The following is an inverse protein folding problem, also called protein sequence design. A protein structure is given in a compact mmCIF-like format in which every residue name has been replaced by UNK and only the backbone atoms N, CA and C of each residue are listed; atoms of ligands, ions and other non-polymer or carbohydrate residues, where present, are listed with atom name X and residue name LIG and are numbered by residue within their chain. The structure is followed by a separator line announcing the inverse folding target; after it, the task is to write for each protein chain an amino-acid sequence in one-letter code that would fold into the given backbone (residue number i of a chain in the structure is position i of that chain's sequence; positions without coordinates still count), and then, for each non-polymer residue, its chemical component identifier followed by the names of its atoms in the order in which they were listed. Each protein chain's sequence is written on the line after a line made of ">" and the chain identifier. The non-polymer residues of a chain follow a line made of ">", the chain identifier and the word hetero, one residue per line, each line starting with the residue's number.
data_IF_520338899516
#
_entry.id   IF_520338899516
#
_cell.length_a   1.000
_cell.length_b   1.000
_cell.length_c   1.000
_cell.angle_alpha   90.00
_cell.angle_beta   90.00
_cell.angle_gamma   90.00
#
_symmetry.space_group_name_H-M   'P 1'
#
loop_
_entity.id
_entity.type
_entity.pdbx_description
1 polymer ?
#
# COMPACT_ATOMS: atom_id res chain seq x y z
N UNK A 1 -24.44 15.19 14.88
CA UNK A 1 -23.71 13.85 14.95
C UNK A 1 -23.01 13.03 16.25
N UNK A 2 -22.78 12.12 16.88
CA UNK A 2 -22.01 11.21 17.97
C UNK A 2 -20.69 11.28 18.20
N UNK A 3 -20.36 11.38 19.63
CA UNK A 3 -19.21 12.07 19.05
C UNK A 3 -18.74 10.39 18.84
N UNK A 4 -18.99 9.23 18.89
CA UNK A 4 -18.49 7.64 18.64
C UNK A 4 -17.97 7.81 16.57
N UNK A 5 -19.16 8.50 16.31
CA UNK A 5 -19.56 8.76 14.70
C UNK A 5 -18.64 9.47 13.84
N UNK A 6 -18.15 10.28 14.79
CA UNK A 6 -17.04 11.91 14.75
C UNK A 6 -15.78 11.11 14.62
N UNK A 7 -15.44 10.14 15.63
CA UNK A 7 -14.19 9.69 15.90
C UNK A 7 -13.81 8.59 14.63
N UNK A 8 -15.54 7.65 14.09
CA UNK A 8 -15.12 6.64 13.08
C UNK A 8 -14.23 7.23 12.10
N UNK A 9 -15.23 8.16 11.58
CA UNK A 9 -15.03 9.56 10.55
C UNK A 9 -13.57 9.99 10.38
N UNK A 10 -13.08 10.31 11.50
CA UNK A 10 -11.83 11.23 11.89
C UNK A 10 -10.61 10.03 11.42
N UNK A 11 -11.33 8.69 12.07
CA UNK A 11 -10.13 7.33 12.00
C UNK A 11 -9.67 6.73 10.26
N UNK A 12 -10.94 6.61 9.68
CA UNK A 12 -11.19 6.78 8.43
C UNK A 12 -10.77 7.76 7.32
N UNK A 13 -10.10 8.93 7.97
CA UNK A 13 -9.44 9.85 7.48
C UNK A 13 -7.93 9.85 7.30
N UNK A 14 -7.63 8.89 8.64
CA UNK A 14 -6.56 8.30 8.72
C UNK A 14 -6.17 6.59 8.69
N UNK A 15 -6.02 6.55 6.88
CA UNK A 15 -5.71 5.05 6.62
C UNK A 15 -4.81 4.33 7.76
N UNK A 16 -3.78 4.91 7.84
CA UNK A 16 -2.54 4.40 9.41
C UNK A 16 -3.24 3.71 10.45
N UNK A 17 -3.87 4.79 10.81
CA UNK A 17 -4.84 4.49 12.51
C UNK A 17 -5.87 3.54 12.02
N UNK A 18 -6.47 3.46 11.16
CA UNK A 18 -7.53 2.42 11.05
C UNK A 18 -6.52 1.25 10.83
N UNK A 19 -5.72 0.99 10.19
CA UNK A 19 -4.79 -0.79 10.30
C UNK A 19 -3.88 -0.97 11.21
N UNK A 20 -3.82 0.00 11.91
CA UNK A 20 -3.06 0.11 13.61
C UNK A 20 -3.92 -0.29 14.18
N UNK A 21 -5.34 0.21 14.49
CA UNK A 21 -6.65 -0.37 15.47
C UNK A 21 -7.01 -1.85 15.22
N UNK A 22 -7.09 -1.93 13.83
CA UNK A 22 -7.30 -3.56 13.52
C UNK A 22 -6.63 -3.80 13.91
N UNK A 23 -4.98 -3.82 14.05
CA UNK A 23 -3.86 -4.79 14.41
C UNK A 23 -3.38 -4.64 15.98
N UNK A 24 -4.86 -3.90 16.58
CA UNK A 24 -4.13 -3.83 17.98
C UNK A 24 -3.11 -3.43 18.67
N UNK A 25 -2.49 -2.67 18.27
CA UNK A 25 -1.53 -2.11 18.36
C UNK A 25 -1.37 -0.36 18.67
N UNK A 26 -2.37 0.16 19.29
CA UNK A 26 -2.65 1.52 19.35
C UNK A 26 -2.20 1.52 20.63
N UNK A 27 -1.93 2.73 21.25
CA UNK A 27 -2.11 3.49 22.34
C UNK A 27 -3.04 4.53 22.09
N UNK A 28 -4.52 3.82 22.83
CA UNK A 28 -5.63 4.54 22.64
C UNK A 28 -5.62 6.47 22.94
N UNK A 29 -5.18 6.53 24.30
CA UNK A 29 -4.22 8.07 24.11
C UNK A 29 -4.06 8.64 23.44
N UNK A 30 -2.78 8.20 22.74
CA UNK A 30 -2.05 8.69 21.95
C UNK A 30 -2.99 9.24 20.96
N UNK A 31 -3.58 7.96 20.20
CA UNK A 31 -4.73 8.35 19.51
C UNK A 31 -5.56 9.42 19.21
N UNK A 32 -6.08 9.10 20.75
CA UNK A 32 -7.03 10.76 20.69
C UNK A 32 -6.62 11.93 21.06
N UNK A 33 -5.22 12.04 20.80
CA UNK A 33 -4.46 13.24 21.01
C UNK A 33 -4.46 14.03 19.61
N UNK A 34 -3.87 12.64 19.26
CA UNK A 34 -3.60 13.10 17.51
C UNK A 34 -4.88 13.48 16.47
N UNK A 35 -5.92 12.71 17.13
CA UNK A 35 -7.15 12.51 16.06
C UNK A 35 -8.06 14.69 16.59
N UNK A 36 -7.36 14.72 17.82
CA UNK A 36 -7.88 16.20 18.21
C UNK A 36 -9.15 16.72 17.90
N UNK A 37 -10.26 15.91 18.23
CA UNK A 37 -11.55 16.32 18.13
C UNK A 37 -12.77 17.01 19.16
N UNK A 38 -11.69 18.33 19.54
CA UNK A 38 -12.31 19.55 20.52
C UNK A 38 -13.04 19.17 20.98
N UNK A 39 -13.22 17.46 21.49
CA UNK A 39 -13.80 17.57 23.15
C UNK A 39 -13.38 17.61 24.39
N UNK A 40 -14.37 18.27 25.03
CA UNK A 40 -14.32 18.77 26.70
C UNK A 40 -13.64 17.27 27.28
N UNK A 41 -13.91 15.73 26.41
CA UNK A 41 -13.45 14.68 26.95
C UNK A 41 -12.83 13.65 26.13
N UNK A 42 -11.02 13.89 26.37
CA UNK A 42 -10.22 13.07 25.66
C UNK A 42 -10.83 11.88 26.21
N UNK A 43 -10.99 11.16 27.46
CA UNK A 43 -11.12 10.04 27.80
C UNK A 43 -12.48 9.09 27.00
N UNK A 44 -13.93 9.94 26.73
CA UNK A 44 -14.40 9.86 26.02
C UNK A 44 -14.05 9.71 24.25
N UNK A 45 -13.05 9.80 23.83
CA UNK A 45 -12.67 9.78 22.33
C UNK A 45 -11.96 8.27 22.84
N UNK A 46 -11.20 8.26 23.88
CA UNK A 46 -10.49 6.80 23.84
C UNK A 46 -11.18 6.05 23.90
N UNK A 47 -12.51 5.57 24.75
CA UNK A 47 -13.51 4.93 24.81
C UNK A 47 -14.08 4.63 23.50
N UNK A 48 -14.02 5.73 22.35
CA UNK A 48 -14.67 5.61 21.36
C UNK A 48 -13.67 4.56 20.29
N UNK A 49 -12.70 5.05 20.42
CA UNK A 49 -11.70 4.38 19.82
C UNK A 49 -11.71 2.56 19.82
N UNK A 50 -11.44 2.49 21.72
CA UNK A 50 -11.84 0.89 21.85
C UNK A 50 -12.80 0.31 21.30
N UNK A 51 -14.18 0.92 21.33
CA UNK A 51 -15.30 -0.10 20.91
C UNK A 51 -15.55 -0.09 19.80
N UNK A 52 -14.72 0.90 18.69
CA UNK A 52 -14.47 0.71 17.35
C UNK A 52 -13.46 0.12 17.12
N UNK A 53 -12.31 -0.09 17.72
CA UNK A 53 -11.47 -1.52 17.12
C UNK A 53 -12.32 -2.59 17.40
N UNK A 54 -12.61 -3.05 18.73
CA UNK A 54 -13.17 -4.12 18.70
C UNK A 54 -14.65 -4.46 17.84
N UNK A 55 -15.02 -3.47 17.44
CA UNK A 55 -16.14 -3.89 15.98
C UNK A 55 -15.19 -3.58 14.52
N UNK A 56 -13.53 -3.42 14.72
CA UNK A 56 -13.05 -3.72 12.86
C UNK A 56 -12.74 -5.67 12.73
N UNK A 57 -12.74 -5.88 11.56
CA UNK A 57 -12.08 -6.73 11.29
C UNK A 57 -11.01 -6.94 11.84
N UNK A 58 -10.32 -8.08 11.96
CA UNK A 58 -9.16 -8.96 12.67
C UNK A 58 -7.78 -8.30 11.23
N UNK A 59 -7.12 -7.92 11.74
CA UNK A 59 -5.68 -7.90 11.07
C UNK A 59 -5.10 -8.77 10.78
N UNK A 60 -5.17 -10.14 9.23
CA UNK A 60 -4.55 -10.75 9.50
C UNK A 60 -3.28 -10.97 8.57
N UNK A 61 -2.32 -10.74 8.75
CA UNK A 61 -1.54 -11.01 7.48
C UNK A 61 -1.03 -11.98 6.94
N UNK A 62 -1.88 -13.01 6.14
CA UNK A 62 -1.62 -14.14 5.91
C UNK A 62 -0.61 -14.03 3.93
N UNK A 63 -0.35 -12.95 3.65
CA UNK A 63 0.26 -12.99 2.47
C UNK A 63 -0.95 -13.65 0.97
N UNK A 64 0.01 -13.38 0.63
CA UNK A 64 0.22 -14.02 -1.02
C UNK A 64 1.05 -15.12 -1.83
N UNK A 65 0.59 -16.09 -2.47
CA UNK A 65 1.42 -16.89 -3.49
C UNK A 65 2.05 -16.53 -4.70
N UNK A 66 2.18 -15.10 -4.51
CA UNK A 66 2.47 -14.14 -6.25
C UNK A 66 4.25 -14.60 -6.41
N UNK A 67 4.64 -14.85 -7.63
CA UNK A 67 5.90 -15.32 -7.60
C UNK A 67 6.64 -13.57 -8.01
N UNK A 68 7.48 -13.25 -7.70
CA UNK A 68 8.36 -11.82 -7.89
C UNK A 68 9.24 -12.39 -8.86
N UNK A 69 9.45 -11.57 -9.91
CA UNK A 69 10.28 -10.85 -10.76
C UNK A 69 11.05 -10.02 -10.89
N UNK A 70 12.41 -9.35 -11.60
CA UNK A 70 12.84 -8.38 -12.16
C UNK A 70 12.91 -8.54 -13.59
N UNK A 71 12.68 -7.11 -13.68
CA UNK A 71 12.98 -6.43 -15.06
C UNK A 71 13.18 -5.34 -15.67
N UNK A 72 14.42 -5.47 -16.56
CA UNK A 72 15.76 -4.55 -16.24
C UNK A 72 15.46 -3.87 -17.37
N UNK A 73 15.83 -2.53 -17.45
CA UNK A 73 16.69 -1.65 -18.14
C UNK A 73 14.75 -1.13 -19.14
N UNK A 74 13.78 -0.25 -18.09
CA UNK A 74 13.23 -0.30 -18.45
C UNK A 74 13.23 1.52 -19.03
N UNK A 75 12.47 2.00 -20.20
CA UNK A 75 12.37 3.11 -20.38
C UNK A 75 11.33 3.92 -20.40
N UNK A 76 11.30 5.30 -20.42
CA UNK A 76 10.17 5.93 -20.41
C UNK A 76 9.85 6.34 -22.02
N UNK A 77 8.60 5.73 -22.27
CA UNK A 77 8.51 6.17 -23.87
C UNK A 77 6.90 7.24 -23.95
N UNK A 78 6.69 7.72 -25.40
CA UNK A 78 5.18 8.18 -25.29
C UNK A 78 4.80 7.43 -25.65
N UNK A 79 3.21 7.14 -25.58
CA UNK A 79 2.24 5.71 -25.73
C UNK A 79 1.85 5.71 -27.11
N UNK A 80 2.78 6.77 -28.37
CA UNK A 80 2.42 6.16 -29.60
C UNK A 80 3.29 5.18 -29.84
N UNK A 81 4.11 3.99 -29.29
CA UNK A 81 4.66 2.80 -29.36
C UNK A 81 3.38 1.47 -29.34
N UNK A 82 4.37 0.76 -29.80
CA UNK A 82 3.10 -0.39 -29.74
C UNK A 82 3.00 -0.88 -28.74
N UNK A 83 1.18 -0.58 -28.11
CA UNK A 83 1.28 -0.93 -26.50
C UNK A 83 1.46 -2.35 -26.19
N UNK A 84 1.36 -3.24 -27.08
CA UNK A 84 2.25 -4.64 -26.37
C UNK A 84 3.19 -4.77 -25.79
N UNK A 85 4.35 -3.88 -26.37
CA UNK A 85 5.83 -3.87 -26.16
C UNK A 85 5.65 -3.09 -24.03
N UNK A 86 4.77 -2.09 -24.44
CA UNK A 86 4.57 -1.54 -22.75
C UNK A 86 4.01 -2.61 -21.72
N UNK A 87 4.96 -2.48 -20.44
CA UNK A 87 4.94 -2.82 -18.89
C UNK A 87 3.60 -2.03 -18.56
N UNK A 88 3.65 -1.20 -18.49
CA UNK A 88 2.89 -0.24 -18.03
C UNK A 88 2.37 0.88 -18.70
N UNK A 89 1.49 1.38 -18.75
CA UNK A 89 0.91 2.80 -19.39
C UNK A 89 -0.22 3.65 -18.56
N UNK A 90 0.37 4.50 -18.23
CA UNK A 90 -0.50 5.58 -17.58
C UNK A 90 -0.58 7.20 -18.34
N UNK A 91 -1.49 7.47 -18.74
CA UNK A 91 -2.05 8.47 -19.47
C UNK A 91 -1.10 8.24 -21.11
N UNK A 92 -0.45 9.18 -21.53
CA UNK A 92 0.71 9.43 -22.40
C UNK A 92 2.03 8.62 -22.19
N UNK A 93 2.59 8.29 -20.88
CA UNK A 93 4.01 7.96 -20.46
C UNK A 93 3.61 6.06 -20.59
N UNK A 94 4.34 5.67 -21.62
CA UNK A 94 4.58 4.28 -21.51
C UNK A 94 6.07 3.90 -20.81
N UNK A 95 6.07 2.75 -20.11
CA UNK A 95 7.38 2.03 -19.97
C UNK A 95 7.64 0.86 -20.67
N UNK A 96 8.87 0.73 -21.13
CA UNK A 96 8.97 -0.21 -22.50
C UNK A 96 10.39 -0.62 -22.16
N UNK A 97 10.71 -1.88 -22.51
CA UNK A 97 11.88 -2.93 -22.02
C UNK A 97 13.01 -2.16 -22.85
N UNK A 98 14.10 -2.07 -22.56
CA UNK A 98 15.20 -1.67 -23.33
C UNK A 98 15.61 -0.36 -23.71
N UNK A 99 14.80 0.50 -23.42
CA UNK A 99 14.77 2.12 -23.87
C UNK A 99 15.05 2.86 -22.54
N UNK A 100 15.76 2.17 -21.20
CA UNK A 100 16.16 2.99 -20.58
C UNK A 100 17.13 2.33 -19.26
N UNK A 101 17.02 2.75 -18.28
CA UNK A 101 17.43 2.03 -17.05
C UNK A 101 16.75 2.35 -15.83
N UNK A 102 15.77 2.46 -15.68
CA UNK A 102 14.80 2.07 -14.86
C UNK A 102 14.51 0.08 -14.49
N UNK A 103 14.09 -0.11 -13.75
CA UNK A 103 14.02 -1.59 -13.43
C UNK A 103 12.79 -1.95 -12.41
N UNK A 104 12.18 -2.23 -13.30
CA UNK A 104 10.58 -2.96 -13.12
C UNK A 104 10.72 -4.75 -11.69
N UNK A 105 9.63 -4.30 -11.10
CA UNK A 105 9.24 -5.78 -10.05
C UNK A 105 8.28 -6.43 -10.29
N UNK A 106 8.35 -7.40 -10.89
CA UNK A 106 6.62 -7.96 -11.54
C UNK A 106 6.35 -8.81 -10.64
N UNK A 107 5.06 -8.96 -9.93
CA UNK A 107 4.53 -9.53 -9.28
C UNK A 107 3.77 -10.06 -10.30
N UNK A 108 3.24 -11.92 -9.95
CA UNK A 108 2.57 -12.31 -11.08
C UNK A 108 1.69 -13.45 -10.01
N UNK A 109 0.45 -13.90 -9.98
CA UNK A 109 -0.71 -14.25 -9.15
C UNK A 109 -1.51 -13.67 -8.82
N UNK A 110 -1.48 -14.31 -7.67
CA UNK A 110 -2.93 -13.56 -6.34
C UNK A 110 -2.34 -12.26 -6.09
N UNK A 111 -2.37 -11.30 -6.92
CA UNK A 111 -2.35 -9.94 -6.56
C UNK A 111 -3.43 -9.35 -7.19
N UNK A 112 -3.60 -7.90 -6.16
CA UNK A 112 -4.75 -7.06 -6.30
C UNK A 112 -4.51 -5.47 -6.35
N UNK A 113 -5.59 -4.94 -5.62
CA UNK A 113 -5.22 -3.69 -5.67
C UNK A 113 -5.01 -3.41 -3.73
N UNK A 114 -5.62 -3.90 -2.98
CA UNK A 114 -4.88 -3.95 -1.70
C UNK A 114 -3.40 -4.45 -1.76
N UNK A 115 -2.68 -5.71 -2.26
CA UNK A 115 -1.78 -5.93 -2.46
C UNK A 115 -0.53 -4.77 -2.99
N UNK A 116 -1.04 -4.09 -3.86
CA UNK A 116 -0.66 -2.70 -4.40
C UNK A 116 -0.18 -1.90 -3.47
N UNK A 117 -1.10 -1.41 -2.50
CA UNK A 117 -1.05 -0.57 -1.71
C UNK A 117 -0.04 -1.13 -0.64
N UNK A 118 -0.19 -2.25 -0.52
CA UNK A 118 0.01 -2.61 1.27
C UNK A 118 1.73 -3.15 0.76
N UNK A 119 2.47 -2.95 -0.86
CA UNK A 119 3.55 -3.07 -0.92
C UNK A 119 4.16 -1.52 -1.29
N UNK A 120 3.79 -0.33 -1.78
CA UNK A 120 3.55 0.51 -1.93
C UNK A 120 3.69 1.30 -0.38
N UNK A 121 3.48 0.89 0.64
CA UNK A 121 3.55 1.09 1.70
C UNK A 121 4.82 0.88 2.44
N UNK A 122 5.12 -0.41 2.27
CA UNK A 122 6.52 -1.23 2.58
C UNK A 122 7.71 -0.61 1.74
N UNK A 123 7.37 -0.07 0.63
CA UNK A 123 8.79 0.17 -0.42
C UNK A 123 8.90 1.60 0.57
N UNK A 124 8.01 2.53 0.96
CA UNK A 124 7.87 3.77 1.51
C UNK A 124 8.75 3.86 2.99
N UNK A 125 8.65 2.38 3.76
CA UNK A 125 8.91 2.42 4.79
C UNK A 125 10.31 2.50 5.15
N UNK A 126 10.79 1.30 3.69
CA UNK A 126 12.57 1.03 3.52
C UNK A 126 12.84 1.88 2.59
N UNK A 127 12.11 3.28 2.64
CA UNK A 127 13.24 4.33 1.90
C UNK A 127 13.32 4.38 0.46
N UNK A 128 12.77 3.36 -0.26
CA UNK A 128 12.86 3.00 -1.85
C UNK A 128 11.66 3.87 -2.53
N UNK A 129 12.31 4.59 -3.52
CA UNK A 129 11.27 5.77 -3.98
C UNK A 129 10.82 4.91 -5.30
N UNK A 130 9.55 4.86 -5.41
CA UNK A 130 8.82 4.19 -7.10
C UNK A 130 8.56 5.56 -7.65
N UNK A 131 9.24 5.06 -9.13
CA UNK A 131 8.68 6.04 -10.18
C UNK A 131 7.39 5.65 -10.69
N UNK A 132 6.99 4.41 -10.95
CA UNK A 132 6.25 3.92 -11.21
C UNK A 132 5.32 2.99 -10.41
N UNK A 133 3.96 2.57 -10.41
CA UNK A 133 3.19 1.30 -10.45
C UNK A 133 2.05 1.41 -10.66
N UNK A 134 1.48 -0.12 -10.86
CA UNK A 134 0.05 -0.18 -10.83
C UNK A 134 -0.42 -2.08 -11.35
N UNK A 135 -1.21 -2.56 -11.10
CA UNK A 135 -1.93 -3.78 -11.16
C UNK A 135 -3.06 -3.93 -12.12
N UNK A 136 -3.30 -5.01 -12.75
CA UNK A 136 -4.06 -5.43 -13.72
C UNK A 136 -4.12 -6.78 -13.82
N UNK A 137 -5.42 -7.40 -13.78
CA UNK A 137 -5.26 -8.57 -13.89
C UNK A 137 -4.61 -9.50 -12.42
N UNK A 138 -4.12 -10.32 -12.93
CA UNK A 138 -3.01 -10.76 -11.91
C UNK A 138 -1.33 -10.89 -12.09
N UNK A 139 -1.36 -9.48 -12.05
CA UNK A 139 0.09 -8.77 -12.31
C UNK A 139 0.18 -7.55 -11.55
N UNK A 140 0.90 -7.25 -10.77
CA UNK A 140 1.54 -5.84 -10.17
C UNK A 140 2.92 -5.61 -10.25
N UNK A 141 2.74 -4.26 -10.76
CA UNK A 141 4.27 -3.99 -11.80
C UNK A 141 4.91 -2.55 -10.32
N UNK A 142 5.94 -2.76 -9.65
CA UNK A 142 6.72 -1.43 -9.51
C UNK A 142 7.89 -1.12 -9.80
N UNK A 143 7.72 0.08 -10.30
CA UNK A 143 9.02 0.51 -11.20
C UNK A 143 9.91 1.26 -10.30
N UNK A 144 11.13 1.64 -10.84
CA UNK A 144 12.38 1.90 -9.38
C UNK A 144 13.44 2.35 -10.53
N UNK A 145 14.41 3.33 -10.03
CA UNK A 145 16.07 3.65 -10.57
C UNK A 145 16.55 2.34 -10.05
N UNK A 146 17.38 1.86 -11.28
CA UNK A 146 18.36 0.58 -10.99
C UNK A 146 19.44 0.29 -9.52
N UNK A 147 19.37 1.50 -9.26
CA UNK A 147 20.40 1.58 -7.95
C UNK A 147 19.51 1.14 -6.79
N UNK A 148 18.04 1.17 -7.15
CA UNK A 148 16.96 0.60 -5.76
C UNK A 148 16.46 -0.59 -6.07
N UNK A 149 16.73 -1.41 -7.13
CA UNK A 149 16.44 -2.72 -7.99
C UNK A 149 16.48 -3.85 -6.76
N UNK A 150 17.44 -4.12 -6.14
CA UNK A 150 17.87 -5.18 -5.41
C UNK A 150 17.05 -5.01 -3.87
N UNK A 151 16.99 -3.76 -3.57
CA UNK A 151 15.96 -3.24 -2.31
C UNK A 151 15.16 -3.26 -2.20
N UNK A 152 14.37 -3.14 -3.49
CA UNK A 152 12.88 -3.00 -3.92
C UNK A 152 12.69 -4.86 -4.10
N UNK A 153 13.12 -5.28 -4.70
CA UNK A 153 13.14 -6.73 -4.68
C UNK A 153 12.68 -7.30 -3.08
N UNK A 154 13.43 -7.56 -2.60
CA UNK A 154 13.34 -7.92 -1.00
C UNK A 154 12.38 -7.35 -0.42
N UNK A 155 12.06 -5.93 -0.60
CA UNK A 155 10.73 -5.14 0.32
C UNK A 155 9.46 -5.36 -0.37
N UNK A 156 9.39 -5.83 -1.61
CA UNK A 156 8.01 -6.32 -2.45
C UNK A 156 7.84 -8.05 -2.00
N UNK A 157 8.44 -8.15 -1.70
CA UNK A 157 8.86 -10.34 -1.26
C UNK A 157 8.38 -9.93 0.06
N UNK A 158 8.92 -9.23 1.00
CA UNK A 158 8.66 -9.30 2.29
C UNK A 158 7.21 -8.34 2.59
N UNK A 159 6.58 -7.17 1.58
CA UNK A 159 5.01 -6.83 1.91
C UNK A 159 4.39 -8.02 1.32
N UNK A 160 4.40 -8.95 0.38
CA UNK A 160 3.30 -10.04 -0.64
C UNK A 160 3.64 -10.79 0.63
N UNK A 161 4.69 -11.66 1.73
CA UNK A 161 4.12 -12.93 2.70
C UNK A 161 3.47 -12.42 3.80
N UNK A 162 3.11 -10.57 3.58
CA UNK A 162 2.08 -10.04 4.65
C UNK A 162 1.08 -9.32 4.93
N UNK A 163 0.60 -9.52 3.21
CA UNK A 163 -0.66 -8.70 2.85
C UNK A 163 -1.76 -9.11 3.68
N UNK A 164 -2.39 -8.22 4.24
CA UNK A 164 -3.72 -8.65 4.83
C UNK A 164 -4.42 -9.29 4.24
N UNK A 165 -5.66 -10.41 4.49
CA UNK A 165 -6.65 -10.58 4.22
C UNK A 165 -7.66 -9.20 4.37
N UNK A 166 -8.23 -9.30 2.99
CA UNK A 166 -9.57 -8.25 2.54
C UNK A 166 -10.44 -8.66 3.29
N UNK A 167 -11.19 -7.53 4.42
CA UNK A 167 -12.71 -7.91 5.18
C UNK A 167 -13.54 -7.97 3.79
N UNK A 168 -13.95 -9.25 3.71
CA UNK A 168 -15.27 -9.25 3.03
C UNK A 168 -16.41 -9.02 3.25
#
# INVERSE_FOLDING_TARGET
>A
MSLASRTREAVRRHPFLYEALRAGVVNYTAAARYLDLGADDHEAVVAALRRYAEDLPEYDPVGTGARVSMESGLGETDRDGDPAEALLAVGDTALVRGEGRLTGILATGDVDAEALAHVLGHLRAQGVTVRAAGVAGEALLVVVERRAGADAVRAVEAALETVPATAD
#
